data_IF_086488919844
#
_entry.id   IF_086488919844
#
_cell.length_a   1.000
_cell.length_b   1.000
_cell.length_c   1.000
_cell.angle_alpha   90.00
_cell.angle_beta   90.00
_cell.angle_gamma   90.00
#
_symmetry.space_group_name_H-M   'P 1'
#
loop_
_entity.id
_entity.type
_entity.pdbx_description
1 polymer ?
#
# COMPACT_ATOMS: atom_id res chain seq x y z
N UNK A 1 3.44 6.82 -47.58
CA UNK A 1 3.40 5.71 -47.03
C UNK A 1 3.66 6.53 -45.67
N UNK A 2 1.72 6.64 -45.41
CA UNK A 2 1.38 7.41 -44.07
C UNK A 2 1.94 6.47 -42.67
N UNK A 3 2.72 6.88 -42.19
CA UNK A 3 2.95 7.10 -40.67
C UNK A 3 1.58 6.77 -39.78
N UNK A 4 0.83 5.78 -39.94
CA UNK A 4 0.00 5.21 -38.67
C UNK A 4 0.40 5.57 -37.00
N UNK A 5 -0.15 6.43 -36.47
CA UNK A 5 0.35 6.07 -34.99
C UNK A 5 -0.62 5.59 -34.31
N UNK A 6 -0.15 4.78 -33.78
CA UNK A 6 -0.86 3.29 -33.17
C UNK A 6 -1.91 4.23 -32.24
N UNK A 7 -3.31 4.09 -32.50
CA UNK A 7 -4.62 4.54 -32.57
C UNK A 7 -4.62 3.95 -30.42
N UNK A 8 -3.85 2.61 -30.47
CA UNK A 8 -3.10 1.73 -29.71
C UNK A 8 -2.62 2.74 -27.72
N UNK A 9 -1.62 3.67 -28.82
CA UNK A 9 -0.97 4.47 -27.45
C UNK A 9 -1.61 5.59 -27.50
N UNK A 10 -2.69 6.19 -27.80
CA UNK A 10 -3.56 7.19 -27.48
C UNK A 10 -4.58 7.27 -26.72
N UNK A 11 -5.47 5.68 -26.57
CA UNK A 11 -6.16 5.30 -25.94
C UNK A 11 -5.51 4.46 -24.78
N UNK A 12 -4.37 4.39 -24.65
CA UNK A 12 -3.72 3.92 -23.20
C UNK A 12 -3.73 5.00 -22.86
N UNK A 13 -2.73 6.22 -23.40
CA UNK A 13 -2.24 7.68 -22.50
C UNK A 13 -3.18 8.38 -21.83
N UNK A 14 -5.11 7.77 -22.24
CA UNK A 14 -5.86 8.74 -22.03
C UNK A 14 -6.21 7.61 -20.95
N UNK A 15 -6.47 6.64 -20.41
CA UNK A 15 -6.91 5.29 -19.39
C UNK A 15 -5.67 5.63 -18.51
N UNK A 16 -4.51 5.54 -19.01
CA UNK A 16 -3.53 5.83 -18.17
C UNK A 16 -3.41 7.31 -17.21
N UNK A 17 -3.68 8.42 -18.18
CA UNK A 17 -4.21 9.63 -17.86
C UNK A 17 -5.37 9.95 -16.94
N UNK A 18 -5.99 9.26 -16.99
CA UNK A 18 -7.46 9.29 -16.27
C UNK A 18 -6.91 8.39 -14.70
N UNK A 19 -6.32 7.46 -14.93
CA UNK A 19 -6.11 6.99 -13.41
C UNK A 19 -4.79 7.48 -13.06
N UNK A 20 -3.89 8.48 -13.65
CA UNK A 20 -3.08 9.16 -13.20
C UNK A 20 -3.49 10.48 -12.65
N UNK A 21 -4.64 10.74 -13.38
CA UNK A 21 -5.25 12.38 -12.89
C UNK A 21 -5.92 12.01 -11.40
N UNK A 22 -6.52 10.72 -10.91
CA UNK A 22 -7.08 9.82 -9.96
C UNK A 22 -5.92 9.60 -8.99
N UNK A 23 -5.20 9.43 -9.36
CA UNK A 23 -3.88 9.24 -7.80
C UNK A 23 -3.16 10.52 -8.09
N UNK A 24 -2.97 11.61 -8.91
CA UNK A 24 -2.80 12.79 -8.92
C UNK A 24 -3.73 13.85 -8.05
N UNK A 25 -5.10 13.46 -8.08
CA UNK A 25 -6.08 14.07 -7.36
C UNK A 25 -5.90 13.25 -5.43
N UNK A 26 -5.96 12.32 -6.15
CA UNK A 26 -5.66 11.62 -4.52
C UNK A 26 -4.14 12.08 -3.84
N UNK A 27 -3.36 12.12 -4.36
CA UNK A 27 -1.42 13.24 -3.84
C UNK A 27 -2.02 14.47 -3.50
N UNK A 28 -2.94 15.25 -4.37
CA UNK A 28 -3.08 16.50 -4.21
C UNK A 28 -4.01 16.75 -3.05
N UNK A 29 -4.84 15.74 -2.70
CA UNK A 29 -5.73 15.71 -1.40
C UNK A 29 -5.47 15.76 -0.49
N UNK A 30 -4.54 14.49 -0.41
CA UNK A 30 -3.36 14.13 0.44
C UNK A 30 -2.40 15.40 0.81
N UNK A 31 -1.40 16.07 -0.18
CA UNK A 31 -0.84 17.06 0.41
C UNK A 31 -1.85 18.10 0.81
N UNK A 32 -2.39 18.39 0.68
CA UNK A 32 -3.65 19.71 1.23
C UNK A 32 -4.25 19.35 2.08
N UNK A 33 -4.61 18.29 2.35
CA UNK A 33 -4.86 17.74 3.91
C UNK A 33 -3.81 17.57 4.87
N UNK A 34 -2.66 17.43 4.56
CA UNK A 34 -1.34 16.97 5.22
C UNK A 34 -0.76 18.73 5.58
N UNK A 35 -1.60 19.78 4.63
CA UNK A 35 -0.83 20.95 4.89
C UNK A 35 -1.95 22.09 5.36
N UNK A 36 -3.25 21.13 5.62
CA UNK A 36 -4.22 21.65 6.68
C UNK A 36 -3.92 21.08 8.33
N UNK A 37 -3.33 20.06 8.12
CA UNK A 37 -3.34 19.71 9.72
C UNK A 37 -1.80 20.54 10.21
N UNK A 38 -1.07 20.96 9.31
CA UNK A 38 0.43 21.47 9.70
C UNK A 38 -0.37 23.43 10.07
N UNK A 39 -1.30 23.44 9.11
CA UNK A 39 -1.63 25.21 9.15
C UNK A 39 -2.75 24.81 10.57
N UNK A 40 -3.56 24.26 11.09
CA UNK A 40 -4.21 24.05 11.99
C UNK A 40 -3.70 23.88 12.99
N UNK A 41 -2.30 23.06 13.30
CA UNK A 41 -1.14 23.03 14.33
C UNK A 41 -0.50 24.49 14.44
N UNK A 42 -0.08 25.07 13.71
CA UNK A 42 0.34 26.05 13.44
C UNK A 42 -0.60 27.53 13.46
N UNK A 43 -1.86 27.41 13.49
CA UNK A 43 -2.74 28.23 14.04
C UNK A 43 -3.24 28.47 15.21
N UNK A 44 -3.14 27.62 16.40
CA UNK A 44 -3.32 27.58 17.90
C UNK A 44 -5.17 27.66 17.64
N UNK A 45 -5.79 27.25 17.12
CA UNK A 45 -7.05 27.38 17.28
C UNK A 45 -7.52 25.79 17.75
N UNK A 46 -6.49 25.49 19.06
CA UNK A 46 -7.15 24.48 20.24
C UNK A 46 -7.99 25.37 21.41
N UNK A 47 -9.42 26.32 21.35
CA UNK A 47 -9.94 27.06 22.48
C UNK A 47 -9.48 26.49 23.69
N UNK A 48 -9.13 26.91 24.84
CA UNK A 48 -9.00 26.64 25.80
C UNK A 48 -10.79 26.44 26.52
N UNK A 49 -11.02 25.68 27.37
CA UNK A 49 -12.14 25.33 28.34
C UNK A 49 -11.79 24.14 29.36
N UNK A 50 -11.23 24.56 30.60
CA UNK A 50 -11.02 23.89 31.68
C UNK A 50 -12.35 23.48 32.63
N UNK A 51 -12.18 21.84 32.88
CA UNK A 51 -12.61 21.27 34.10
C UNK A 51 -13.16 19.63 33.87
N UNK A 52 -11.99 18.97 35.10
CA UNK A 52 -12.59 17.80 35.36
C UNK A 52 -12.87 16.73 34.91
N UNK A 53 -12.22 16.06 34.05
CA UNK A 53 -11.77 14.34 33.95
C UNK A 53 -10.23 14.43 33.73
N UNK A 54 -9.13 13.85 34.45
CA UNK A 54 -8.38 13.03 33.70
C UNK A 54 -8.21 12.71 32.31
N UNK A 55 -8.26 13.06 31.80
CA UNK A 55 -7.72 12.48 30.09
C UNK A 55 -6.18 12.91 30.23
N UNK A 56 -5.52 11.56 29.98
CA UNK A 56 -4.16 11.62 30.13
C UNK A 56 -3.71 12.17 29.21
N UNK A 57 -2.44 12.77 28.61
CA UNK A 57 -2.54 13.40 27.96
C UNK A 57 -1.90 12.75 26.32
N UNK A 58 -2.69 13.67 25.50
CA UNK A 58 -1.66 13.44 23.66
C UNK A 58 -1.36 12.14 23.29
N UNK A 59 -2.39 11.44 22.95
CA UNK A 59 -1.63 10.01 22.03
C UNK A 59 -1.32 10.62 21.24
N UNK A 60 0.04 11.36 21.10
CA UNK A 60 0.69 11.84 19.68
C UNK A 60 1.45 10.20 19.60
N UNK A 61 0.52 9.31 18.44
CA UNK A 61 0.75 7.95 18.00
C UNK A 61 1.85 8.28 16.91
N UNK A 62 1.87 9.62 16.35
CA UNK A 62 2.33 10.04 15.19
C UNK A 62 3.56 10.84 15.55
N UNK A 63 4.20 11.56 16.78
CA UNK A 63 5.01 12.70 16.94
C UNK A 63 6.24 11.49 17.08
N UNK A 64 6.63 10.46 18.01
CA UNK A 64 7.89 10.00 18.69
C UNK A 64 8.61 9.03 18.03
N UNK A 65 9.98 9.27 18.12
CA UNK A 65 11.23 8.84 17.65
C UNK A 65 11.04 6.47 17.56
N UNK A 66 10.17 6.31 18.30
CA UNK A 66 9.68 5.13 18.71
C UNK A 66 8.78 4.50 17.04
N UNK A 67 7.95 5.48 16.42
CA UNK A 67 7.24 5.10 15.58
C UNK A 67 8.10 4.98 14.18
N UNK A 68 9.15 6.52 13.54
CA UNK A 68 10.02 6.00 13.05
C UNK A 68 10.69 4.96 12.65
N UNK A 69 11.37 4.12 14.44
CA UNK A 69 12.26 3.24 14.14
C UNK A 69 11.73 1.75 13.96
N UNK A 70 10.23 2.02 14.59
CA UNK A 70 9.13 0.81 14.35
C UNK A 70 8.89 0.84 12.65
N UNK A 71 8.86 2.05 12.16
CA UNK A 71 8.13 1.90 10.38
C UNK A 71 10.09 1.42 9.70
N UNK A 72 11.17 1.91 10.18
CA UNK A 72 12.30 1.74 9.63
C UNK A 72 12.51 -0.19 9.89
N UNK A 73 12.40 -0.71 10.82
CA UNK A 73 12.36 -1.88 11.16
C UNK A 73 11.62 -2.73 10.32
N UNK A 74 10.46 -2.50 9.95
CA UNK A 74 9.20 -2.95 9.28
C UNK A 74 10.03 -3.17 7.71
N UNK A 75 10.25 -1.92 7.20
CA UNK A 75 10.66 -1.63 5.80
C UNK A 75 12.02 -2.37 5.67
N UNK A 76 12.84 -2.64 6.64
CA UNK A 76 14.22 -3.59 6.62
C UNK A 76 13.68 -4.90 6.54
N UNK A 77 12.70 -5.32 7.49
CA UNK A 77 12.46 -6.66 7.30
C UNK A 77 12.37 -7.01 5.92
N UNK A 78 11.09 -5.98 5.50
CA UNK A 78 10.13 -6.37 4.22
C UNK A 78 11.56 -6.47 2.95
N UNK A 79 12.52 -5.57 3.20
CA UNK A 79 13.42 -5.34 1.77
C UNK A 79 14.22 -6.78 2.16
N UNK A 80 14.87 -7.48 3.26
CA UNK A 80 15.90 -8.25 3.69
C UNK A 80 14.49 -9.92 3.12
N UNK A 81 13.16 -9.58 3.56
CA UNK A 81 12.42 -10.76 2.86
C UNK A 81 12.87 -11.14 1.26
N UNK A 82 12.56 -10.00 0.41
CA UNK A 82 12.86 -10.00 -0.48
C UNK A 82 13.88 -10.73 -0.99
N UNK A 83 15.42 -9.75 -0.45
CA UNK A 83 16.19 -9.96 -1.05
C UNK A 83 17.05 -11.64 -0.83
N UNK A 84 16.24 -12.37 0.56
CA UNK A 84 16.04 -13.57 0.76
C UNK A 84 15.60 -14.55 -0.49
N UNK A 85 14.40 -14.04 -0.38
CA UNK A 85 13.56 -14.76 -1.47
C UNK A 85 14.33 -14.99 -3.13
N UNK A 86 14.72 -14.04 -3.09
CA UNK A 86 15.80 -13.81 -4.47
C UNK A 86 17.09 -14.97 -4.89
N UNK A 87 17.65 -14.66 -3.21
CA UNK A 87 18.74 -15.84 -2.57
C UNK A 87 18.25 -17.12 -3.27
N UNK A 88 17.31 -17.36 -2.89
CA UNK A 88 16.51 -18.68 -2.94
C UNK A 88 16.13 -18.69 -3.95
N UNK A 89 15.53 -18.33 -4.90
CA UNK A 89 14.88 -18.50 -6.33
C UNK A 89 15.94 -19.49 -7.26
N UNK A 90 15.25 -20.20 -7.48
CA UNK A 90 16.02 -20.97 -8.55
C UNK A 90 14.81 -21.38 -10.25
N UNK A 91 14.72 -21.15 -11.25
CA UNK A 91 16.45 -20.34 -11.54
C UNK A 91 16.52 -18.77 -10.76
N UNK A 92 17.73 -18.63 -10.58
CA UNK A 92 17.66 -16.64 -10.29
C UNK A 92 17.24 -16.15 -11.53
N UNK A 93 16.38 -15.10 -10.96
CA UNK A 93 16.33 -13.77 -12.01
C UNK A 93 17.62 -12.95 -12.19
N UNK A 94 17.36 -11.98 -12.55
CA UNK A 94 18.52 -11.25 -13.10
C UNK A 94 18.30 -10.09 -11.69
N UNK A 95 19.46 -9.80 -11.19
CA UNK A 95 19.72 -8.44 -10.20
C UNK A 95 18.72 -7.57 -10.74
N UNK A 96 18.85 -7.13 -12.19
CA UNK A 96 18.54 -5.70 -12.75
C UNK A 96 16.84 -6.12 -12.91
N UNK A 97 16.57 -6.91 -13.48
CA UNK A 97 14.61 -7.54 -13.16
C UNK A 97 14.10 -7.43 -12.20
N UNK A 98 14.95 -8.14 -11.27
CA UNK A 98 14.44 -8.15 -9.67
C UNK A 98 14.42 -7.13 -8.90
N UNK A 99 14.90 -5.98 -8.92
CA UNK A 99 15.00 -4.59 -8.50
C UNK A 99 14.13 -3.98 -9.04
N UNK A 100 13.49 -3.74 -10.69
CA UNK A 100 12.42 -3.05 -11.64
C UNK A 100 11.34 -3.95 -10.67
N UNK A 101 11.07 -4.87 -10.17
CA UNK A 101 9.67 -6.06 -9.75
C UNK A 101 9.88 -5.24 -8.29
N UNK A 102 10.86 -5.12 -7.79
CA UNK A 102 10.54 -5.11 -6.03
C UNK A 102 10.78 -3.59 -5.93
N UNK A 103 11.00 -2.61 -7.12
CA UNK A 103 10.63 -1.30 -7.25
C UNK A 103 9.15 -0.91 -6.95
N UNK A 104 8.29 -1.87 -7.53
CA UNK A 104 6.53 -1.43 -7.61
C UNK A 104 6.41 -2.29 -6.92
N UNK A 105 6.96 -3.34 -5.82
CA UNK A 105 6.06 -3.26 -4.30
C UNK A 105 7.19 -2.33 -3.75
N UNK A 106 7.98 -1.90 -3.66
CA UNK A 106 8.42 -0.35 -2.57
C UNK A 106 7.32 0.52 -2.93
N UNK A 107 7.19 0.82 -3.96
CA UNK A 107 5.96 2.09 -4.49
C UNK A 107 5.03 2.35 -4.27
N UNK A 108 4.26 0.65 -4.19
CA UNK A 108 2.79 0.31 -4.02
C UNK A 108 2.68 0.76 -2.13
N UNK A 109 3.80 0.20 -1.39
CA UNK A 109 3.80 0.05 0.40
C UNK A 109 3.94 1.34 0.20
N UNK A 110 4.86 2.58 -0.28
CA UNK A 110 4.65 4.03 0.22
C UNK A 110 3.14 4.41 0.01
N UNK A 111 2.38 4.22 -1.16
CA UNK A 111 1.61 4.12 -1.65
C UNK A 111 0.50 3.91 -0.20
N UNK A 112 0.37 3.07 0.24
CA UNK A 112 -0.43 2.36 1.22
C UNK A 112 -0.36 3.11 2.52
N UNK A 113 0.65 3.32 2.60
CA UNK A 113 1.12 4.36 3.81
C UNK A 113 0.71 5.38 3.82
N UNK A 114 0.73 6.10 2.79
CA UNK A 114 -0.04 7.79 2.72
C UNK A 114 -1.62 7.54 2.55
N UNK A 115 -1.94 5.89 1.93
CA UNK A 115 -3.42 5.85 1.87
C UNK A 115 -3.78 5.95 3.43
N UNK A 116 -3.22 5.17 4.01
CA UNK A 116 -3.73 4.53 5.51
C UNK A 116 -3.23 6.20 6.32
N UNK A 117 -2.52 6.80 6.75
CA UNK A 117 -2.44 7.86 7.14
C UNK A 117 -3.30 8.92 6.66
N UNK A 118 -3.83 9.03 5.49
CA UNK A 118 -4.93 10.13 4.99
C UNK A 118 -6.13 9.33 5.77
N UNK A 119 -6.34 8.10 5.52
CA UNK A 119 -7.71 7.97 6.22
C UNK A 119 -7.69 7.63 8.19
N UNK A 120 -6.48 7.65 8.58
CA UNK A 120 -6.84 7.96 9.72
C UNK A 120 -6.77 9.16 9.89
N UNK A 121 -6.83 10.10 9.66
CA UNK A 121 -6.90 11.86 9.63
C UNK A 121 -8.57 12.10 8.80
N UNK A 122 -8.91 11.08 7.98
CA UNK A 122 -10.67 11.01 7.92
C UNK A 122 -11.36 10.80 9.06
N UNK A 123 -11.25 9.74 9.18
CA UNK A 123 -11.74 8.72 10.45
C UNK A 123 -11.81 9.95 11.76
N UNK A 124 -10.69 9.95 11.88
CA UNK A 124 -10.57 11.07 13.28
C UNK A 124 -11.45 12.83 13.42
N UNK A 125 -11.53 13.22 12.01
CA UNK A 125 -12.52 13.87 11.21
C UNK A 125 -13.89 13.61 11.54
N UNK A 126 -14.15 12.28 11.37
CA UNK A 126 -15.98 12.25 11.88
C UNK A 126 -16.57 11.62 12.46
N UNK A 127 -15.50 12.25 14.19
CA UNK A 127 -16.10 12.17 15.28
C UNK A 127 -16.98 10.26 15.36
N UNK A 128 -16.50 9.33 14.68
CA UNK A 128 -16.56 7.74 15.09
C UNK A 128 -15.93 7.46 16.21
N UNK A 129 -15.83 8.44 16.78
CA UNK A 129 -14.83 8.39 18.21
C UNK A 129 -14.88 7.23 19.47
N UNK A 130 -15.36 6.49 19.29
CA UNK A 130 -15.88 5.60 20.47
C UNK A 130 -15.14 4.15 20.35
N UNK A 131 -14.63 4.12 19.21
CA UNK A 131 -14.07 2.37 18.79
C UNK A 131 -12.16 2.69 19.36
N UNK A 132 -11.62 1.73 19.61
CA UNK A 132 -10.29 1.44 19.88
C UNK A 132 -9.79 1.56 18.88
N UNK A 133 -8.79 2.01 18.90
CA UNK A 133 -8.28 2.92 17.71
C UNK A 133 -7.03 1.72 17.56
N UNK A 134 -6.08 0.81 18.47
CA UNK A 134 -5.25 0.01 18.45
C UNK A 134 -6.17 -1.48 17.57
N UNK A 135 -7.66 -1.47 17.62
CA UNK A 135 -8.68 -2.75 17.31
C UNK A 135 -8.74 -2.46 15.63
N UNK A 136 -9.19 -1.34 15.49
CA UNK A 136 -9.23 -0.48 13.76
C UNK A 136 -7.90 -0.72 13.03
N UNK A 137 -6.64 0.12 13.73
CA UNK A 137 -5.11 -0.34 12.97
C UNK A 137 -4.77 -1.70 12.91
N UNK A 138 -5.67 -2.67 13.53
CA UNK A 138 -4.90 -4.20 13.25
C UNK A 138 -6.25 -4.82 12.05
N UNK A 139 -7.22 -4.53 12.39
CA UNK A 139 -8.27 -4.85 11.49
C UNK A 139 -7.75 -4.53 9.96
N UNK A 140 -7.02 -3.15 10.24
CA UNK A 140 -6.72 -2.74 8.54
C UNK A 140 -5.73 -2.92 8.07
N UNK A 141 -4.32 -3.52 8.91
CA UNK A 141 -3.32 -4.12 8.33
C UNK A 141 -4.24 -5.82 7.90
N UNK A 142 -4.77 -6.53 9.10
CA UNK A 142 -5.23 -7.82 8.44
C UNK A 142 -6.09 -7.57 7.12
N UNK A 143 -7.03 -6.50 7.17
CA UNK A 143 -7.57 -6.82 5.38
C UNK A 143 -7.10 -6.32 4.93
N UNK A 144 -5.98 -5.36 4.61
CA UNK A 144 -5.06 -5.09 3.31
C UNK A 144 -4.24 -5.88 3.36
N UNK A 145 -3.61 -6.68 4.40
CA UNK A 145 -2.62 -8.36 3.77
C UNK A 145 -3.42 -9.34 3.34
N UNK A 146 -4.56 -9.42 3.47
CA UNK A 146 -5.07 -10.92 3.54
C UNK A 146 -6.06 -10.15 2.36
N UNK A 147 -7.20 -9.91 2.02
CA UNK A 147 -8.18 -9.77 1.25
C UNK A 147 -7.71 -8.53 0.32
N UNK A 148 -7.44 -7.43 0.18
CA UNK A 148 -6.30 -6.97 -0.24
C UNK A 148 -5.17 -7.05 -1.16
N UNK A 149 -4.99 -8.16 -0.79
CA UNK A 149 -3.49 -8.99 -1.78
C UNK A 149 -4.34 -9.82 -2.12
N UNK A 150 -5.44 -10.11 -2.25
CA UNK A 150 -6.10 -11.01 -3.11
C UNK A 150 -7.29 -9.92 -4.37
N UNK A 151 -7.72 -9.26 -3.90
CA UNK A 151 -7.84 -8.03 -4.78
C UNK A 151 -6.89 -7.26 -5.64
N UNK A 152 -5.73 -6.71 -5.33
CA UNK A 152 -4.78 -6.54 -5.95
C UNK A 152 -4.30 -7.62 -7.30
N UNK A 153 -4.61 -9.10 -6.66
CA UNK A 153 -4.19 -10.26 -7.66
C UNK A 153 -5.04 -10.39 -8.81
N UNK A 154 -6.67 -9.92 -8.63
CA UNK A 154 -7.76 -9.71 -9.16
C UNK A 154 -7.45 -8.75 -10.61
N UNK A 155 -7.57 -7.68 -9.37
CA UNK A 155 -7.23 -6.16 -10.49
C UNK A 155 -6.22 -5.99 -11.90
N UNK A 156 -5.02 -6.98 -11.10
CA UNK A 156 -3.92 -7.21 -12.19
C UNK A 156 -4.11 -7.60 -13.30
N UNK A 157 -4.78 -8.94 -12.99
CA UNK A 157 -5.15 -9.89 -13.93
C UNK A 157 -6.22 -9.18 -14.88
N UNK A 158 -7.37 -8.66 -14.27
CA UNK A 158 -7.89 -7.90 -14.96
C UNK A 158 -7.39 -6.95 -15.96
N UNK A 159 -6.31 -5.75 -15.61
CA UNK A 159 -5.66 -5.28 -16.06
C UNK A 159 -4.68 -6.14 -17.30
N UNK A 160 -4.37 -6.50 -17.08
CA UNK A 160 -3.59 -7.50 -17.90
C UNK A 160 -4.47 -7.58 -19.46
N UNK A 161 -5.84 -8.49 -19.19
CA UNK A 161 -6.60 -8.79 -20.01
C UNK A 161 -7.15 -7.18 -20.85
N UNK A 162 -7.42 -6.37 -19.74
CA UNK A 162 -8.26 -5.06 -20.06
C UNK A 162 -6.78 -4.62 -21.27
N UNK A 163 -5.15 -5.07 -21.03
CA UNK A 163 -4.52 -3.80 -21.75
C UNK A 163 -3.57 -4.61 -22.69
N UNK A 164 -3.57 -6.10 -22.63
CA UNK A 164 -3.13 -6.56 -23.53
C UNK A 164 -1.30 -6.75 -22.84
N UNK A 165 -0.67 -6.73 -21.86
CA UNK A 165 0.15 -6.44 -21.79
C UNK A 165 0.66 -7.79 -20.46
N UNK A 166 1.84 -8.11 -20.21
CA UNK A 166 2.06 -9.36 -19.59
C UNK A 166 3.36 -8.40 -18.37
N UNK A 167 2.89 -8.84 -16.93
CA UNK A 167 3.48 -8.19 -15.92
C UNK A 167 4.88 -8.97 -15.57
N UNK A 168 5.86 -8.48 -15.21
CA UNK A 168 7.21 -8.63 -15.10
C UNK A 168 7.99 -8.27 -16.50
N UNK A 169 7.44 -8.22 -17.78
CA UNK A 169 8.22 -8.43 -19.01
C UNK A 169 8.25 -7.14 -19.50
N UNK A 170 9.82 -6.82 -19.44
CA UNK A 170 10.49 -5.24 -20.05
C UNK A 170 11.24 -5.59 -21.34
N UNK A 171 11.12 -6.37 -21.90
CA UNK A 171 11.80 -6.73 -23.30
C UNK A 171 11.18 -5.91 -24.21
N UNK A 172 11.81 -5.72 -25.54
CA UNK A 172 11.62 -5.04 -26.51
C UNK A 172 11.26 -6.37 -27.65
N UNK A 173 10.36 -6.55 -28.31
CA UNK A 173 10.00 -7.05 -29.45
C UNK A 173 11.08 -7.57 -30.60
N UNK A 174 12.18 -7.14 -30.53
CA UNK A 174 13.16 -7.04 -31.53
C UNK A 174 14.50 -8.71 -31.48
N UNK A 175 14.27 -9.43 -30.10
CA UNK A 175 14.54 -10.01 -29.79
C UNK A 175 16.48 -9.91 -29.65
N UNK A 176 16.70 -9.16 -28.95
CA UNK A 176 17.59 -8.67 -28.00
C UNK A 176 17.41 -8.58 -27.05
N UNK A 177 18.07 -9.76 -26.20
CA UNK A 177 18.42 -10.00 -24.68
C UNK A 177 17.51 -8.94 -23.94
N UNK A 178 16.24 -9.27 -23.33
CA UNK A 178 15.69 -8.74 -22.15
C UNK A 178 16.42 -8.83 -21.11
N UNK A 179 17.26 -9.56 -20.69
CA UNK A 179 18.61 -9.36 -19.55
C UNK A 179 19.50 -8.23 -19.73
N UNK A 180 19.70 -8.13 -20.86
CA UNK A 180 20.81 -7.33 -21.12
C UNK A 180 20.60 -5.33 -20.85
N UNK A 181 18.86 -5.11 -21.31
CA UNK A 181 18.63 -3.71 -21.76
C UNK A 181 17.14 -3.76 -20.94
N UNK A 182 17.07 -3.22 -20.21
CA UNK A 182 15.25 -3.81 -19.82
C UNK A 182 14.70 -2.04 -20.59
N UNK A 183 13.52 -2.73 -20.67
CA UNK A 183 12.80 -0.89 -21.20
C UNK A 183 11.87 -0.47 -20.18
N UNK A 184 13.39 0.63 -19.57
CA UNK A 184 12.74 1.26 -18.35
C UNK A 184 11.08 2.41 -18.83
N UNK A 185 10.66 2.38 -20.03
CA UNK A 185 9.68 2.87 -20.23
C UNK A 185 8.10 2.31 -20.06
N UNK A 186 8.19 0.87 -20.27
CA UNK A 186 7.65 0.12 -19.96
C UNK A 186 7.04 -0.62 -18.56
N UNK A 187 8.58 -0.65 -17.51
CA UNK A 187 8.48 -0.39 -16.22
C UNK A 187 7.81 0.68 -15.76
N UNK A 188 8.11 1.64 -15.98
CA UNK A 188 7.08 3.28 -15.79
C UNK A 188 5.88 2.99 -16.15
N UNK A 189 5.19 2.46 -17.21
CA UNK A 189 3.67 1.90 -17.31
C UNK A 189 3.27 1.13 -16.71
N UNK A 190 3.77 0.14 -16.29
CA UNK A 190 3.66 -0.91 -15.06
C UNK A 190 3.09 -0.63 -13.75
N UNK A 191 4.23 0.35 -13.52
CA UNK A 191 4.61 1.09 -11.81
C UNK A 191 3.14 2.03 -11.67
N UNK A 192 3.23 2.86 -12.57
CA UNK A 192 2.08 3.94 -12.94
C UNK A 192 0.61 2.79 -12.74
N UNK A 193 0.61 1.38 -13.22
CA UNK A 193 -0.77 0.73 -13.61
C UNK A 193 -0.94 0.09 -11.94
N UNK A 194 -0.01 -0.42 -11.06
CA UNK A 194 0.27 -0.85 -10.23
C UNK A 194 -0.15 -0.02 -8.94
N UNK A 195 -0.04 1.30 -8.84
CA UNK A 195 -0.01 1.92 -8.21
C UNK A 195 -1.69 2.53 -8.14
N UNK A 196 -2.22 2.12 -9.56
CA UNK A 196 -3.61 2.36 -9.28
C UNK A 196 -4.39 1.45 -8.93
N UNK A 197 -3.82 0.05 -9.27
CA UNK A 197 -4.27 -0.75 -8.66
C UNK A 197 -4.47 -0.84 -7.38
N UNK A 198 -3.45 -0.51 -6.62
CA UNK A 198 -3.28 -0.40 -5.09
C UNK A 198 -4.39 0.61 -4.52
N UNK A 199 -3.92 1.65 -5.38
CA UNK A 199 -5.52 3.19 -4.86
C UNK A 199 -6.72 2.28 -4.89
N UNK A 200 -7.10 1.78 -5.85
CA UNK A 200 -8.26 0.82 -6.13
C UNK A 200 -8.66 -0.29 -4.89
N UNK A 201 -7.83 -0.85 -4.80
CA UNK A 201 -7.89 -1.93 -3.75
C UNK A 201 -7.85 -1.32 -2.01
N UNK A 202 -7.26 -0.02 -1.88
CA UNK A 202 -7.20 0.40 -0.43
C UNK A 202 -9.00 1.20 -1.12
N UNK A 203 -9.06 1.87 -1.69
CA UNK A 203 -10.84 1.98 -1.66
C UNK A 203 -11.80 1.31 -1.53
N UNK A 204 -11.54 -0.01 -1.69
CA UNK A 204 -12.32 -1.08 -1.97
C UNK A 204 -12.29 -1.70 -0.23
N UNK A 205 -11.23 -1.94 0.59
CA UNK A 205 -11.00 -2.21 1.43
C UNK A 205 -11.71 -1.31 2.38
N UNK A 206 -11.46 0.27 2.48
CA UNK A 206 -12.06 0.98 3.04
C UNK A 206 -13.92 1.04 3.08
N UNK A 207 -14.21 0.70 1.94
CA UNK A 207 -15.17 0.44 1.89
C UNK A 207 -16.36 -0.62 2.74
N UNK A 208 -15.55 -1.73 2.58
CA UNK A 208 -15.41 -2.78 3.41
C UNK A 208 -15.70 -2.52 4.74
N UNK A 209 -14.61 -1.60 5.28
CA UNK A 209 -14.37 -1.95 6.58
C UNK A 209 -15.48 -0.72 6.77
N UNK A 210 -15.88 0.09 6.78
CA UNK A 210 -16.78 0.96 6.74
C UNK A 210 -18.43 0.34 6.57
N UNK A 211 -18.63 -0.30 5.93
CA UNK A 211 -20.44 -1.42 5.51
C UNK A 211 -19.87 -1.83 6.49
N UNK A 212 -19.45 -2.96 7.00
CA UNK A 212 -18.95 -3.84 8.14
C UNK A 212 -18.52 -3.18 9.86
N UNK A 213 -18.57 -2.36 9.75
CA UNK A 213 -17.70 -1.55 10.93
C UNK A 213 -17.92 -2.21 11.96
N UNK A 214 -19.14 -2.55 13.13
CA UNK A 214 -19.26 -3.16 14.17
C UNK A 214 -18.79 -4.46 14.23
N UNK A 215 -19.16 -5.39 12.79
CA UNK A 215 -18.67 -6.79 12.88
C UNK A 215 -16.79 -6.63 13.49
N UNK A 216 -16.21 -5.49 12.22
CA UNK A 216 -14.74 -5.87 12.79
C UNK A 216 -14.32 -5.05 14.14
N UNK A 217 -14.94 -4.27 14.54
CA UNK A 217 -14.89 -4.28 15.85
C UNK A 217 -14.67 -5.43 16.90
N UNK A 218 -15.89 -6.45 16.89
CA UNK A 218 -15.81 -6.90 17.30
C UNK A 218 -15.05 -8.14 17.57
N UNK A 219 -14.75 -8.88 15.92
CA UNK A 219 -13.75 -9.49 15.30
C UNK A 219 -12.38 -8.70 16.13
N UNK A 220 -11.84 -7.96 16.50
CA UNK A 220 -10.71 -7.61 16.75
C UNK A 220 -10.65 -7.89 18.42
N UNK A 221 -11.42 -7.28 18.90
CA UNK A 221 -11.92 -7.21 20.24
C UNK A 221 -11.75 -8.83 20.57
N UNK A 222 -11.92 -10.19 20.35
CA UNK A 222 -12.22 -11.04 20.15
C UNK A 222 -10.68 -11.78 20.04
N UNK A 223 -10.05 -11.37 19.06
CA UNK A 223 -8.61 -11.53 18.35
C UNK A 223 -7.76 -11.17 19.45
N UNK A 224 -7.81 -9.91 20.10
CA UNK A 224 -6.86 -9.09 20.80
C UNK A 224 -7.12 -9.35 22.90
N UNK A 225 -8.08 -9.98 23.27
CA UNK A 225 -8.79 -10.35 24.31
C UNK A 225 -8.29 -10.50 25.14
N UNK A 226 -7.53 -12.14 24.69
CA UNK A 226 -6.62 -12.53 25.45
C UNK A 226 -5.23 -12.06 25.97
N UNK A 227 -4.99 -10.57 25.42
CA UNK A 227 -3.74 -9.91 26.01
C UNK A 227 -4.00 -9.03 26.85
N UNK A 228 -4.12 -9.63 28.05
CA UNK A 228 -4.75 -8.33 29.52
C UNK A 228 -3.41 -7.66 29.41
N UNK A 229 -2.41 -7.60 29.43
CA UNK A 229 -1.14 -6.52 29.30
C UNK A 229 -1.31 -5.36 28.26
N UNK A 230 -1.65 -3.98 28.41
CA UNK A 230 -1.74 -3.03 27.06
C UNK A 230 -0.15 -2.96 26.41
N UNK A 231 0.50 -3.18 27.13
CA UNK A 231 2.27 -2.84 26.17
C UNK A 231 2.22 -3.95 25.60
N UNK A 232 1.91 -5.71 25.84
CA UNK A 232 1.90 -6.72 25.12
C UNK A 232 0.74 -6.31 24.10
N UNK A 233 -0.19 -5.73 23.91
CA UNK A 233 -1.04 -5.61 22.85
C UNK A 233 -0.98 -4.55 22.06
N UNK A 234 0.20 -3.09 22.04
CA UNK A 234 0.70 -2.58 21.23
C UNK A 234 1.68 -2.94 20.48
N UNK A 235 2.94 -4.37 21.07
CA UNK A 235 4.27 -4.52 20.40
C UNK A 235 3.50 -6.13 19.84
N UNK A 236 2.20 -6.55 19.78
CA UNK A 236 1.13 -7.07 19.20
C UNK A 236 0.97 -6.70 18.18
N UNK A 237 0.33 -5.80 17.97
CA UNK A 237 -0.43 -5.25 16.78
C UNK A 237 0.30 -4.31 16.01
N UNK A 238 1.26 -3.34 16.73
CA UNK A 238 2.32 -2.72 15.94
C UNK A 238 3.02 -2.92 15.25
N UNK A 239 3.85 -4.10 15.80
CA UNK A 239 5.24 -4.92 15.49
C UNK A 239 5.01 -6.09 14.53
N UNK A 240 4.73 -6.88 16.01
CA UNK A 240 4.52 -8.52 15.39
C UNK A 240 3.42 -8.87 14.13
N UNK A 241 2.23 -8.26 14.56
CA UNK A 241 0.93 -8.74 13.65
C UNK A 241 2.04 -8.06 12.15
N UNK A 242 2.42 -6.32 11.56
CA UNK A 242 2.63 -5.93 10.71
C UNK A 242 3.79 -6.40 10.24
N UNK A 243 4.78 -6.97 11.06
CA UNK A 243 6.12 -7.89 10.33
C UNK A 243 5.54 -8.96 9.88
N UNK A 244 4.91 -9.89 10.30
CA UNK A 244 4.45 -11.67 9.58
C UNK A 244 3.71 -11.00 8.37
N UNK A 245 2.44 -10.02 8.75
CA UNK A 245 1.84 -9.93 7.26
C UNK A 245 2.26 -9.02 6.54
N UNK A 246 3.43 -8.24 6.45
CA UNK A 246 3.90 -7.40 5.57
C UNK A 246 5.08 -8.75 4.98
N UNK A 247 5.69 -9.26 5.66
CA UNK A 247 6.72 -10.81 5.04
C UNK A 247 5.39 -11.36 4.33
N UNK A 248 4.23 -11.43 4.61
CA UNK A 248 3.26 -12.44 3.69
C UNK A 248 3.00 -11.74 2.77
N UNK A 249 2.65 -10.69 2.85
CA UNK A 249 2.10 -9.48 1.43
C UNK A 249 3.20 -9.43 0.73
N UNK A 250 4.39 -9.16 1.11
CA UNK A 250 5.31 -9.12 -0.29
C UNK A 250 6.38 -10.57 -1.12
N UNK A 251 6.15 -11.54 -0.16
CA UNK A 251 6.34 -12.79 -0.62
C UNK A 251 5.62 -13.47 -1.78
N UNK A 252 3.65 -12.88 -1.80
CA UNK A 252 2.64 -13.46 -2.52
C UNK A 252 2.74 -12.28 -3.07
N UNK A 253 2.70 -10.81 -3.05
CA UNK A 253 2.88 -9.99 -4.47
C UNK A 253 3.92 -10.15 -5.19
N UNK A 254 4.98 -10.60 -4.79
CA UNK A 254 6.25 -10.85 -5.56
C UNK A 254 5.88 -11.80 -6.56
N UNK A 255 4.97 -13.28 -6.24
CA UNK A 255 5.41 -14.40 -6.50
C UNK A 255 3.86 -13.97 -7.87
N UNK A 256 3.22 -13.39 -7.85
CA UNK A 256 2.76 -12.73 -9.27
C UNK A 256 2.30 -11.55 -9.68
N UNK A 257 3.62 -10.47 -9.40
CA UNK A 257 4.52 -9.89 -9.95
C UNK A 257 5.33 -10.41 -11.26
N UNK A 258 6.36 -11.22 -10.67
CA UNK A 258 7.18 -11.80 -11.57
C UNK A 258 6.20 -12.60 -12.77
N UNK A 259 7.27 -12.22 -14.00
CA UNK A 259 6.74 -12.76 -15.52
C UNK A 259 6.82 -14.52 -14.76
N UNK A 260 6.13 -15.04 -15.21
CA UNK A 260 5.95 -16.45 -15.48
C UNK A 260 5.64 -17.05 -16.88
N UNK A 261 7.34 -17.22 -17.61
CA UNK A 261 7.41 -17.63 -19.17
C UNK A 261 6.46 -18.82 -19.14
N UNK A 262 5.11 -18.81 -19.68
CA UNK A 262 4.35 -19.77 -20.44
C UNK A 262 5.52 -20.41 -21.13
N UNK A 263 5.78 -21.80 -20.77
CA UNK A 263 6.38 -22.48 -21.34
C UNK A 263 5.17 -23.20 -22.76
N UNK A 264 5.13 -23.01 -24.04
CA UNK A 264 4.39 -23.98 -24.58
C UNK A 264 4.52 -25.08 -24.57
#
# INVERSE_FOLDING_TARGET
RSEQIPVFSISLLIRVRAGWLMVSRVLLYVCLAASGARCAQALGIAGHADSLHEVPASCDVLGDTFGFIVQGLLLGISCSTLMLKWHFERPRRLFRTFLLDSSKQLAGAGMIHCLNLFCAVLFSAADTAVADECAWYWVNIMIDTTFGVGLCWLFLKGTEVCFGYETGHYGNKSGIDWETSPDYFKWFKQISVWLVIVCLMKLTVVAVMWSFASFWERAAILCTHWITNTQARLIFVMLVTPTCMNCFQFLVTDSYLKHVQKTL
#
